data_IF_308563490367
#
_entry.id   IF_308563490367
#
_cell.length_a   1.000
_cell.length_b   1.000
_cell.length_c   1.000
_cell.angle_alpha   90.00
_cell.angle_beta   90.00
_cell.angle_gamma   90.00
#
_symmetry.space_group_name_H-M   'P 1'
#
loop_
_entity.id
_entity.type
_entity.pdbx_description
1 polymer ?
#
# COMPACT_ATOMS: atom_id res chain seq x y z
N UNK A 1 9.09 -6.90 -54.12
CA UNK A 1 7.20 -6.28 -53.12
C UNK A 1 7.33 -7.85 -52.08
N UNK A 2 7.26 -9.22 -52.51
CA UNK A 2 7.05 -10.40 -51.59
C UNK A 2 8.01 -10.42 -50.77
N UNK A 3 9.75 -9.95 -50.34
CA UNK A 3 10.46 -10.01 -49.36
C UNK A 3 10.03 -9.15 -48.35
N UNK A 4 9.66 -7.60 -48.69
CA UNK A 4 9.42 -6.83 -47.97
C UNK A 4 7.89 -7.12 -46.83
N UNK A 5 7.23 -7.58 -47.74
CA UNK A 5 5.85 -8.43 -46.85
C UNK A 5 6.52 -9.68 -45.82
N UNK A 6 7.09 -10.44 -46.68
CA UNK A 6 7.61 -11.23 -45.70
C UNK A 6 8.52 -11.06 -44.74
N UNK A 7 9.43 -10.09 -44.35
CA UNK A 7 9.79 -9.01 -43.02
C UNK A 7 9.21 -8.88 -42.33
N UNK A 8 7.83 -8.38 -42.89
CA UNK A 8 7.00 -6.99 -42.25
C UNK A 8 5.93 -7.86 -41.45
N UNK A 9 5.87 -9.52 -41.93
CA UNK A 9 4.61 -10.34 -41.06
C UNK A 9 6.00 -10.97 -40.32
N UNK A 10 6.94 -11.37 -40.13
CA UNK A 10 8.14 -11.72 -39.46
C UNK A 10 8.67 -10.80 -38.59
N UNK A 11 8.70 -9.80 -38.43
CA UNK A 11 8.78 -8.81 -37.60
C UNK A 11 7.64 -8.49 -36.73
N UNK A 12 6.22 -8.15 -37.19
CA UNK A 12 4.96 -8.55 -36.69
C UNK A 12 4.95 -9.31 -35.88
N UNK A 13 4.91 -10.50 -36.21
CA UNK A 13 5.20 -11.56 -34.95
C UNK A 13 5.91 -11.40 -33.84
N UNK A 14 7.42 -11.24 -33.83
CA UNK A 14 8.49 -10.66 -32.60
C UNK A 14 7.93 -10.07 -32.46
N UNK A 15 7.45 -8.73 -32.72
CA UNK A 15 7.05 -7.79 -31.46
C UNK A 15 5.87 -7.70 -31.11
N UNK A 16 4.38 -8.80 -31.38
CA UNK A 16 3.80 -9.17 -30.77
C UNK A 16 4.06 -10.03 -29.62
N UNK A 17 4.91 -10.98 -30.25
CA UNK A 17 5.44 -12.25 -28.69
C UNK A 17 6.14 -10.95 -27.75
N UNK A 18 6.61 -10.26 -28.30
CA UNK A 18 7.68 -9.25 -27.13
C UNK A 18 6.28 -8.70 -26.34
N UNK A 19 5.58 -8.22 -27.01
CA UNK A 19 4.54 -7.25 -26.04
C UNK A 19 3.67 -8.38 -25.48
N UNK A 20 3.73 -10.11 -25.52
CA UNK A 20 3.54 -10.79 -24.83
C UNK A 20 4.02 -11.15 -23.34
N UNK A 21 5.23 -11.49 -24.11
CA UNK A 21 6.46 -11.60 -22.88
C UNK A 21 6.26 -10.59 -22.04
N UNK A 22 6.68 -9.30 -22.36
CA UNK A 22 6.20 -8.29 -21.34
C UNK A 22 5.13 -8.04 -20.46
N UNK A 23 4.06 -8.13 -20.89
CA UNK A 23 2.60 -8.54 -19.92
C UNK A 23 3.16 -10.02 -18.92
N UNK A 24 3.73 -10.71 -19.24
CA UNK A 24 3.96 -11.67 -18.64
C UNK A 24 5.14 -11.44 -17.27
N UNK A 25 6.34 -10.58 -18.00
CA UNK A 25 7.06 -9.85 -16.61
C UNK A 25 6.64 -9.48 -15.67
N UNK A 26 5.36 -8.41 -16.30
CA UNK A 26 4.86 -7.34 -15.71
C UNK A 26 4.15 -8.26 -14.35
N UNK A 27 3.23 -9.07 -14.94
CA UNK A 27 2.52 -9.98 -13.89
C UNK A 27 2.94 -10.59 -13.06
N UNK A 28 4.25 -11.61 -13.52
CA UNK A 28 5.21 -12.49 -12.71
C UNK A 28 5.39 -11.58 -11.70
N UNK A 29 6.00 -10.06 -11.93
CA UNK A 29 7.19 -9.48 -11.28
C UNK A 29 5.75 -8.77 -10.20
N UNK A 30 4.79 -8.19 -10.18
CA UNK A 30 3.95 -7.58 -9.47
C UNK A 30 2.81 -9.24 -8.22
N UNK A 31 3.11 -10.20 -9.33
CA UNK A 31 2.40 -11.28 -7.80
C UNK A 31 3.55 -11.69 -6.83
N UNK A 32 5.12 -11.67 -7.43
CA UNK A 32 5.68 -11.92 -6.48
C UNK A 32 6.38 -10.76 -5.61
N UNK A 33 5.68 -9.52 -6.08
CA UNK A 33 5.84 -8.25 -4.97
C UNK A 33 4.82 -8.26 -4.14
N UNK A 34 3.42 -9.20 -4.34
CA UNK A 34 2.44 -9.27 -2.85
C UNK A 34 3.09 -9.97 -1.79
N UNK A 35 4.08 -11.09 -1.70
CA UNK A 35 4.53 -11.49 -0.72
C UNK A 35 5.85 -11.29 -0.81
N UNK A 36 6.12 -9.94 -0.86
CA UNK A 36 7.55 -9.24 -0.25
C UNK A 36 7.19 -7.72 0.70
N UNK A 37 7.67 -7.57 1.47
CA UNK A 37 9.25 -8.03 2.20
C UNK A 37 8.86 -9.09 2.94
N UNK A 38 9.66 -9.61 2.86
CA UNK A 38 9.78 -11.56 4.04
C UNK A 38 11.13 -12.01 3.62
N UNK A 39 11.81 -12.82 5.12
CA UNK A 39 13.07 -13.17 5.11
C UNK A 39 13.24 -14.25 4.17
N UNK A 40 12.06 -14.93 4.08
CA UNK A 40 11.75 -16.18 3.45
C UNK A 40 10.87 -15.69 1.93
N UNK A 41 12.19 -15.91 1.04
CA UNK A 41 11.88 -15.35 -0.33
C UNK A 41 10.93 -16.58 -1.42
N UNK A 42 10.79 -17.55 -0.62
CA UNK A 42 10.10 -18.71 -1.30
C UNK A 42 8.95 -18.61 -2.29
N UNK A 43 7.80 -17.99 -1.00
CA UNK A 43 6.40 -17.74 -1.76
C UNK A 43 6.76 -16.78 -2.84
N UNK A 44 7.34 -15.47 -2.44
CA UNK A 44 7.20 -14.53 -3.15
C UNK A 44 7.90 -15.32 -4.98
N UNK A 45 8.96 -16.16 -5.19
CA UNK A 45 9.57 -16.59 -6.26
C UNK A 45 8.60 -17.73 -6.44
N UNK A 46 7.55 -18.90 -5.71
CA UNK A 46 6.95 -19.05 -6.05
C UNK A 46 5.09 -18.67 -6.83
N UNK A 47 4.97 -17.46 -6.27
CA UNK A 47 3.82 -16.90 -7.21
C UNK A 47 4.10 -16.21 -7.87
N UNK A 48 5.70 -15.52 -8.51
CA UNK A 48 6.16 -15.29 -9.60
C UNK A 48 6.16 -16.51 -10.65
N UNK A 49 6.45 -17.07 -10.35
CA UNK A 49 6.66 -18.45 -11.35
C UNK A 49 5.10 -19.20 -11.60
N UNK A 50 4.37 -19.20 -10.87
CA UNK A 50 2.41 -19.51 -11.00
C UNK A 50 2.33 -18.45 -11.92
N UNK A 51 2.58 -17.45 -11.77
CA UNK A 51 1.96 -16.18 -12.33
C UNK A 51 2.42 -16.14 -13.97
N UNK A 52 3.65 -16.07 -14.50
CA UNK A 52 4.30 -16.72 -15.41
C UNK A 52 3.73 -17.44 -15.82
N UNK A 53 3.85 -18.63 -15.36
CA UNK A 53 2.91 -20.17 -15.79
C UNK A 53 1.67 -19.86 -16.64
N UNK A 54 0.35 -19.19 -15.68
CA UNK A 54 -0.83 -18.72 -16.36
C UNK A 54 -1.10 -18.10 -17.44
N UNK A 55 -0.18 -17.24 -17.42
CA UNK A 55 0.18 -16.46 -18.85
C UNK A 55 1.12 -17.12 -20.01
N UNK A 56 1.44 -18.05 -19.46
CA UNK A 56 2.08 -19.32 -20.96
C UNK A 56 3.43 -19.54 -21.14
N UNK A 57 4.09 -18.83 -19.94
CA UNK A 57 5.54 -18.52 -19.90
C UNK A 57 6.13 -19.37 -18.76
N UNK A 58 6.91 -20.37 -18.71
CA UNK A 58 7.27 -20.96 -18.15
C UNK A 58 8.87 -20.27 -17.76
N UNK A 59 9.04 -19.97 -16.57
CA UNK A 59 10.31 -19.57 -15.77
C UNK A 59 10.55 -20.43 -14.65
N UNK A 60 12.13 -20.37 -14.26
CA UNK A 60 12.42 -20.70 -13.25
C UNK A 60 13.02 -19.78 -12.07
N UNK A 61 13.69 -19.81 -11.19
CA UNK A 61 14.21 -19.13 -10.05
C UNK A 61 15.16 -18.12 -10.56
N UNK A 62 16.11 -18.79 -11.80
CA UNK A 62 16.81 -18.18 -11.78
C UNK A 62 16.68 -17.01 -13.11
N UNK A 63 15.73 -16.74 -13.17
CA UNK A 63 15.23 -15.49 -13.84
C UNK A 63 14.51 -14.35 -12.90
N UNK A 64 14.76 -14.90 -11.46
CA UNK A 64 14.21 -14.00 -10.59
C UNK A 64 15.08 -13.31 -10.14
N UNK A 65 15.13 -11.93 -9.61
CA UNK A 65 16.12 -11.40 -8.78
C UNK A 65 15.22 -10.71 -7.36
N UNK A 66 15.73 -10.78 -6.26
CA UNK A 66 14.92 -10.31 -4.99
C UNK A 66 15.95 -9.46 -4.52
N UNK A 67 15.90 -7.86 -4.15
CA UNK A 67 16.57 -7.28 -3.56
C UNK A 67 16.12 -6.14 -3.08
N UNK A 68 17.23 -4.78 -2.33
CA UNK A 68 16.46 -3.64 -1.63
C UNK A 68 17.30 -2.36 -2.69
N UNK A 69 15.73 -2.23 -2.21
CA UNK A 69 15.47 -0.64 -3.10
C UNK A 69 15.24 0.13 -1.53
N UNK A 70 14.31 0.41 -0.91
CA UNK A 70 13.73 1.00 -0.03
C UNK A 70 14.43 0.55 1.52
N UNK A 71 13.63 -0.96 1.35
CA UNK A 71 14.01 -1.73 2.89
C UNK A 71 14.25 -3.24 2.50
N UNK A 72 15.02 -4.00 3.48
CA UNK A 72 15.71 -5.06 2.94
C UNK A 72 14.30 -6.11 2.39
N UNK A 73 14.55 -6.53 1.06
CA UNK A 73 14.32 -7.59 0.44
C UNK A 73 12.32 -7.22 -0.04
N UNK A 74 12.86 -6.03 -0.63
CA UNK A 74 10.96 -5.19 -0.99
C UNK A 74 10.96 -4.89 -2.56
N UNK A 75 12.13 -5.58 -3.38
CA UNK A 75 11.51 -5.51 -4.83
C UNK A 75 12.32 -6.97 -5.46
N UNK A 76 11.63 -6.92 -6.73
CA UNK A 76 11.52 -8.35 -7.65
C UNK A 76 11.71 -8.19 -8.79
N UNK A 77 12.57 -8.64 -9.64
CA UNK A 77 12.97 -8.48 -10.59
C UNK A 77 12.80 -9.91 -11.65
N UNK A 78 11.68 -10.36 -12.46
CA UNK A 78 11.51 -11.39 -13.55
C UNK A 78 11.76 -10.90 -14.84
N UNK A 79 12.38 -11.98 -15.52
CA UNK A 79 12.95 -11.85 -16.46
C UNK A 79 12.39 -12.89 -17.43
N UNK A 80 11.07 -13.18 -17.72
CA UNK A 80 11.12 -14.23 -18.69
C UNK A 80 11.42 -14.28 -20.07
N UNK A 81 11.49 -15.78 -20.19
CA UNK A 81 12.65 -16.10 -21.98
C UNK A 81 11.66 -16.67 -22.47
N UNK A 82 10.90 -16.15 -23.75
CA UNK A 82 10.28 -17.31 -24.51
C UNK A 82 11.07 -17.13 -25.98
N UNK A 83 11.02 -18.76 -26.19
CA UNK A 83 11.99 -19.24 -26.87
C UNK A 83 11.22 -19.67 -28.10
N UNK A 84 10.18 -19.31 -28.09
CA UNK A 84 9.32 -20.23 -29.29
C UNK A 84 8.60 -18.75 -30.27
N UNK A 85 8.88 -17.62 -30.24
CA UNK A 85 8.35 -16.66 -30.87
C UNK A 85 8.54 -17.08 -32.38
N UNK A 86 7.37 -17.49 -33.27
CA UNK A 86 7.44 -18.01 -34.31
C UNK A 86 8.06 -17.11 -35.63
N UNK A 87 8.52 -17.72 -36.20
CA UNK A 87 8.88 -17.13 -37.52
C UNK A 87 7.77 -17.50 -38.56
N UNK A 88 7.43 -17.20 -39.36
CA UNK A 88 6.40 -17.24 -41.05
C UNK A 88 7.60 -17.86 -41.79
N UNK A 89 8.20 -16.63 -42.18
CA UNK A 89 8.96 -16.63 -43.46
C UNK A 89 10.63 -16.90 -43.39
N UNK A 90 11.19 -16.76 -42.00
CA UNK A 90 12.27 -17.19 -42.20
C UNK A 90 12.34 -18.51 -41.77
N UNK A 91 11.17 -19.47 -41.77
CA UNK A 91 11.21 -20.79 -41.54
C UNK A 91 11.78 -21.42 -43.13
N UNK A 92 11.34 -20.51 -43.85
CA UNK A 92 12.36 -21.20 -45.50
C UNK A 92 13.54 -21.26 -45.59
N UNK A 93 14.40 -20.12 -44.74
CA UNK A 93 15.62 -19.71 -44.31
C UNK A 93 16.42 -20.50 -43.40
N UNK A 94 15.48 -21.63 -42.83
CA UNK A 94 15.91 -22.39 -41.75
C UNK A 94 16.15 -21.88 -40.25
N UNK A 95 15.74 -20.52 -40.35
CA UNK A 95 14.85 -19.94 -38.71
C UNK A 95 14.16 -20.35 -38.43
N UNK A 96 13.22 -21.16 -37.64
CA UNK A 96 11.98 -21.64 -37.19
C UNK A 96 11.97 -20.56 -36.56
N UNK A 97 12.45 -20.02 -35.31
CA UNK A 97 12.08 -19.48 -33.78
C UNK A 97 13.04 -18.27 -33.80
N UNK A 98 12.69 -17.14 -33.26
CA UNK A 98 13.94 -16.22 -32.10
C UNK A 98 13.30 -16.36 -30.23
N UNK A 99 14.41 -16.11 -29.75
CA UNK A 99 14.11 -15.85 -28.11
C UNK A 99 13.90 -14.73 -27.96
N UNK A 100 13.01 -14.66 -27.37
CA UNK A 100 12.54 -12.69 -27.29
C UNK A 100 12.57 -12.89 -25.35
N UNK A 101 12.73 -12.14 -24.78
CA UNK A 101 12.97 -11.80 -23.47
C UNK A 101 12.56 -10.84 -23.00
N UNK A 102 11.61 -10.50 -22.07
CA UNK A 102 11.52 -9.26 -21.08
C UNK A 102 11.70 -9.13 -19.87
N UNK A 103 12.08 -8.12 -19.13
CA UNK A 103 12.18 -7.70 -17.51
C UNK A 103 11.36 -6.59 -17.08
N UNK A 104 10.67 -7.04 -16.25
CA UNK A 104 10.11 -6.42 -15.22
C UNK A 104 9.83 -5.87 -14.11
N UNK A 105 10.18 -4.91 -13.33
CA UNK A 105 10.73 -4.89 -11.62
C UNK A 105 9.40 -4.61 -11.00
N UNK A 106 9.30 -4.76 -9.62
CA UNK A 106 7.98 -4.74 -8.90
C UNK A 106 8.57 -4.41 -7.42
N UNK A 107 8.27 -3.37 -6.48
CA UNK A 107 8.66 -3.28 -5.04
C UNK A 107 7.13 -3.17 -4.23
N UNK A 108 7.11 -4.05 -3.42
CA UNK A 108 6.50 -3.97 -2.57
C UNK A 108 6.91 -2.61 -1.44
N UNK A 109 6.04 -1.69 -1.80
CA UNK A 109 6.41 -0.74 -0.96
C UNK A 109 4.70 -0.16 0.11
N UNK A 110 5.00 -0.36 1.16
CA UNK A 110 3.81 0.41 2.10
C UNK A 110 2.85 1.92 2.13
N UNK A 111 1.87 2.21 1.98
CA UNK A 111 1.37 2.99 2.31
C UNK A 111 2.43 4.60 2.59
N UNK A 112 2.88 4.73 1.30
CA UNK A 112 4.01 5.86 1.94
C UNK A 112 3.16 7.37 2.43
N UNK A 113 1.38 7.86 1.97
CA UNK A 113 0.99 8.75 1.99
C UNK A 113 -0.77 8.23 1.89
N UNK A 114 -1.47 9.04 2.61
CA UNK A 114 -2.97 8.90 2.51
C UNK A 114 -3.80 10.55 2.93
N UNK A 115 -5.12 10.37 2.11
CA UNK A 115 -5.92 11.58 2.33
C UNK A 115 -7.10 10.89 3.12
N UNK A 116 -8.23 11.52 3.79
CA UNK A 116 -9.20 11.04 4.46
C UNK A 116 -8.64 10.24 6.10
N UNK A 117 -7.95 10.32 6.72
CA UNK A 117 -7.65 9.86 7.88
C UNK A 117 -8.31 11.24 9.01
N UNK A 118 -8.89 10.44 9.93
CA UNK A 118 -9.14 10.99 10.90
C UNK A 118 -8.13 11.92 11.57
N UNK A 119 -8.45 12.91 12.55
CA UNK A 119 -7.93 13.98 13.02
C UNK A 119 -7.21 13.88 14.49
N UNK A 120 -7.02 12.22 14.82
CA UNK A 120 -6.63 11.72 16.03
C UNK A 120 -5.35 10.52 15.57
N UNK A 121 -4.56 10.63 16.84
CA UNK A 121 -3.38 9.39 16.37
C UNK A 121 -2.90 8.67 17.64
N UNK A 122 -2.31 7.74 17.35
CA UNK A 122 -1.81 6.94 18.61
C UNK A 122 -0.27 7.04 18.75
N UNK A 123 0.18 7.42 19.35
CA UNK A 123 1.78 7.15 19.85
C UNK A 123 2.24 5.81 20.18
N UNK A 124 3.17 5.00 19.23
CA UNK A 124 3.81 4.08 19.44
C UNK A 124 4.92 3.72 20.22
N UNK A 125 5.02 4.92 21.33
CA UNK A 125 6.21 4.53 22.19
C UNK A 125 5.69 4.20 23.76
N UNK A 126 4.02 4.19 23.56
CA UNK A 126 3.32 3.96 24.56
C UNK A 126 3.24 2.33 24.38
N UNK A 127 3.45 1.36 23.40
CA UNK A 127 3.30 0.11 22.73
C UNK A 127 4.44 -0.41 22.25
N UNK A 128 5.66 -0.64 23.02
CA UNK A 128 6.49 -1.01 22.45
C UNK A 128 6.72 -2.50 21.30
N UNK A 129 5.81 -3.27 22.00
CA UNK A 129 5.20 -4.69 21.11
C UNK A 129 4.87 -4.02 19.69
N UNK A 130 4.19 -3.17 19.75
CA UNK A 130 3.13 -2.66 18.46
C UNK A 130 1.68 -2.35 18.82
N UNK A 131 1.26 -2.73 18.07
CA UNK A 131 -0.48 -2.64 18.18
C UNK A 131 -0.73 -3.71 17.84
N UNK A 132 -1.79 -4.43 18.81
CA UNK A 132 -1.97 -5.87 18.57
C UNK A 132 -3.71 -5.72 18.31
N UNK A 133 -4.05 -6.46 17.17
CA UNK A 133 -5.19 -6.67 16.08
C UNK A 133 -6.36 -7.60 17.19
N UNK A 134 -7.51 -6.38 17.05
CA UNK A 134 -8.37 -6.98 17.62
C UNK A 134 -8.38 -6.40 19.34
N UNK A 135 -7.32 -5.90 19.77
CA UNK A 135 -7.73 -4.96 21.04
C UNK A 135 -7.96 -3.62 20.62
N UNK A 136 -8.62 -2.83 21.91
CA UNK A 136 -9.18 -1.64 21.56
C UNK A 136 -8.47 -0.31 22.22
N UNK A 137 -7.98 0.49 21.44
CA UNK A 137 -7.57 1.65 21.37
C UNK A 137 -8.20 2.87 21.87
N UNK A 138 -7.57 3.56 22.71
CA UNK A 138 -8.05 5.10 22.96
C UNK A 138 -7.40 6.19 22.06
N UNK A 139 -8.21 6.67 20.76
CA UNK A 139 -7.88 7.22 19.69
C UNK A 139 -7.90 8.69 20.41
N UNK A 140 -8.90 9.03 21.01
CA UNK A 140 -9.47 10.08 22.31
C UNK A 140 -9.33 10.27 23.50
N UNK A 141 -8.42 10.92 24.05
CA UNK A 141 -8.48 11.07 25.55
C UNK A 141 -9.54 11.85 26.01
N UNK A 142 -9.54 12.27 27.49
CA UNK A 142 -10.55 13.45 28.30
C UNK A 142 -9.13 13.80 29.32
N UNK A 143 -9.78 15.27 29.65
CA UNK A 143 -9.16 15.84 30.78
C UNK A 143 -8.13 15.01 31.63
N UNK A 144 -8.38 14.07 32.17
CA UNK A 144 -8.59 13.26 33.18
C UNK A 144 -7.37 12.22 32.70
N UNK A 145 -6.90 11.47 31.38
CA UNK A 145 -6.10 10.87 30.98
C UNK A 145 -5.30 11.22 29.86
N UNK A 146 -5.17 12.31 29.90
CA UNK A 146 -3.84 13.09 29.77
C UNK A 146 -2.20 12.71 29.91
N UNK A 147 -1.58 12.47 29.19
CA UNK A 147 -0.36 12.42 29.50
C UNK A 147 0.70 13.65 29.22
N UNK A 148 0.13 14.26 27.41
CA UNK A 148 0.86 15.27 27.07
C UNK A 148 -0.38 16.42 27.94
N UNK A 149 -0.10 17.84 29.00
CA UNK A 149 -1.17 18.66 28.81
C UNK A 149 -1.33 19.06 28.05
N UNK A 150 -2.92 19.41 27.61
CA UNK A 150 -3.47 20.43 26.16
C UNK A 150 -3.52 19.74 25.53
N UNK A 151 -2.99 18.53 24.87
CA UNK A 151 -2.89 18.06 23.88
C UNK A 151 -4.03 16.15 23.71
N UNK A 152 -4.77 16.11 23.26
CA UNK A 152 -6.43 14.84 23.76
C UNK A 152 -5.84 13.99 22.79
N UNK A 153 -4.58 13.21 22.08
CA UNK A 153 -4.22 12.95 20.52
C UNK A 153 -5.02 13.74 19.85
N UNK A 154 -5.21 14.66 19.31
CA UNK A 154 -5.99 15.33 18.27
C UNK A 154 -4.73 16.11 17.08
N UNK A 155 -4.96 15.65 15.95
CA UNK A 155 -3.98 16.25 14.82
C UNK A 155 -4.24 17.27 14.09
N UNK A 156 -3.75 17.98 13.58
CA UNK A 156 -4.05 19.75 12.76
C UNK A 156 -3.68 19.16 11.36
N UNK A 157 -4.89 18.74 10.67
CA UNK A 157 -4.10 18.21 8.96
C UNK A 157 -4.57 19.61 8.31
N UNK A 158 -5.90 20.05 8.13
CA UNK A 158 -6.54 20.72 7.25
C UNK A 158 -6.41 22.17 7.82
N UNK A 159 -6.15 22.62 9.09
CA UNK A 159 -6.12 23.82 9.77
C UNK A 159 -6.38 23.61 10.85
N UNK A 160 -6.19 24.50 11.91
CA UNK A 160 -6.39 24.97 13.54
C UNK A 160 -7.76 25.10 13.34
N UNK A 161 -8.69 24.66 14.91
CA UNK A 161 -9.42 24.76 15.55
C UNK A 161 -11.18 24.19 15.10
N UNK A 162 -11.51 24.12 16.33
CA UNK A 162 -12.91 22.75 16.93
C UNK A 162 -13.68 22.57 15.01
N UNK A 163 -13.81 23.68 14.30
CA UNK A 163 -14.47 23.85 13.08
C UNK A 163 -13.79 22.54 12.06
N UNK A 164 -12.62 23.36 11.68
CA UNK A 164 -11.42 22.60 10.70
C UNK A 164 -11.73 20.96 10.72
N UNK A 165 -11.35 20.79 12.74
CA UNK A 165 -11.91 19.51 13.15
C UNK A 165 -12.81 18.57 12.91
N UNK A 166 -13.63 19.26 13.31
CA UNK A 166 -14.94 18.90 13.20
C UNK A 166 -15.57 18.45 11.88
N UNK A 167 -14.84 18.89 10.98
CA UNK A 167 -15.07 18.38 9.43
C UNK A 167 -14.15 17.37 8.89
N UNK A 168 -13.14 17.54 9.35
CA UNK A 168 -11.96 16.40 9.65
C UNK A 168 -12.68 15.18 9.84
N UNK A 169 -13.15 15.30 11.26
CA UNK A 169 -14.02 14.13 11.54
C UNK A 169 -15.39 13.41 10.25
N UNK A 170 -15.68 14.51 9.69
CA UNK A 170 -17.01 13.49 9.39
C UNK A 170 -16.64 12.95 7.75
N UNK A 171 -15.15 13.78 6.98
CA UNK A 171 -15.33 13.65 5.82
C UNK A 171 -13.94 13.06 5.65
N UNK A 172 -12.95 12.48 6.61
CA UNK A 172 -11.58 12.23 6.61
C UNK A 172 -10.38 14.09 6.56
N UNK A 173 -9.22 13.71 6.51
CA UNK A 173 -8.53 14.79 6.27
C UNK A 173 -8.49 15.09 4.62
N UNK A 174 -8.30 16.07 4.32
CA UNK A 174 -8.85 16.59 2.42
C UNK A 174 -6.88 16.65 2.41
N UNK A 175 -5.86 17.00 3.18
CA UNK A 175 -4.66 17.35 2.82
C UNK A 175 -4.11 15.52 2.78
N UNK A 176 -3.28 15.65 2.05
CA UNK A 176 -2.39 14.24 1.82
C UNK A 176 -1.20 14.56 3.08
N UNK A 177 -1.58 13.70 3.68
CA UNK A 177 -0.09 13.13 4.84
C UNK A 177 0.51 11.98 4.53
N UNK A 178 2.07 12.29 4.79
CA UNK A 178 3.10 11.41 4.13
C UNK A 178 3.73 11.27 5.96
N UNK A 179 3.68 9.46 5.73
CA UNK A 179 4.85 9.07 6.54
C UNK A 179 6.25 10.09 6.78
N UNK A 180 6.70 10.12 7.89
CA UNK A 180 8.16 10.50 7.95
C UNK A 180 9.50 9.28 7.49
N UNK A 181 10.02 10.17 6.49
CA UNK A 181 11.23 9.18 6.19
C UNK A 181 12.58 9.77 6.04
N UNK A 182 13.80 9.52 6.47
CA UNK A 182 14.94 10.19 6.15
C UNK A 182 14.86 11.07 4.80
N UNK A 183 14.31 10.77 3.88
CA UNK A 183 14.31 11.19 2.43
C UNK A 183 13.33 12.00 1.98
N UNK A 184 12.04 12.01 3.15
CA UNK A 184 10.74 12.80 3.13
C UNK A 184 10.78 13.30 4.94
N UNK A 185 11.18 14.30 5.21
CA UNK A 185 10.95 14.58 6.57
C UNK A 185 10.50 15.69 7.06
N UNK A 186 8.74 15.02 6.93
CA UNK A 186 7.65 15.93 7.21
C UNK A 186 7.57 15.26 8.51
N UNK A 187 7.14 16.81 9.29
CA UNK A 187 6.48 16.95 10.71
C UNK A 187 5.17 17.78 10.43
N UNK A 188 3.67 16.97 11.32
CA UNK A 188 2.61 17.45 11.14
C UNK A 188 2.54 18.08 13.09
N UNK A 189 1.77 19.43 12.34
CA UNK A 189 1.49 19.91 14.11
C UNK A 189 -0.16 19.17 14.65
N UNK A 190 0.23 19.35 15.50
CA UNK A 190 -0.96 18.47 16.70
C UNK A 190 -2.05 20.35 16.84
N UNK A 191 -3.24 19.34 17.18
CA UNK A 191 -4.22 20.62 17.34
C UNK A 191 -4.56 20.50 19.09
N UNK A 192 -4.64 21.66 20.03
CA UNK A 192 -4.65 21.60 21.26
C UNK A 192 -6.30 21.99 21.94
N UNK A 193 -6.17 22.02 23.13
CA UNK A 193 -7.93 21.27 23.68
C UNK A 193 -8.95 21.01 23.69
N UNK A 194 -9.24 20.59 24.49
CA UNK A 194 -10.62 19.14 24.84
C UNK A 194 -11.18 18.97 23.58
N UNK A 195 -11.76 19.64 22.65
CA UNK A 195 -12.73 20.04 21.65
C UNK A 195 -13.93 18.71 21.82
N UNK A 196 -14.26 18.25 23.40
CA UNK A 196 -15.07 17.14 23.29
C UNK A 196 -16.73 17.38 22.74
N UNK A 197 -17.18 18.56 22.94
CA UNK A 197 -18.98 19.26 22.56
C UNK A 197 -18.56 18.52 20.94
N UNK A 198 -17.85 19.39 20.01
CA UNK A 198 -17.83 19.21 18.39
C UNK A 198 -17.31 17.70 18.42
N UNK A 199 -16.25 17.27 18.74
CA UNK A 199 -16.23 15.95 19.03
C UNK A 199 -17.46 14.76 19.02
N UNK A 200 -17.95 14.93 19.61
CA UNK A 200 -19.51 14.23 19.89
C UNK A 200 -20.46 14.62 18.69
N UNK A 201 -20.55 15.65 18.44
CA UNK A 201 -21.83 15.90 17.20
C UNK A 201 -21.15 15.29 16.12
N UNK A 202 -20.04 15.35 16.05
CA UNK A 202 -19.53 15.25 14.28
C UNK A 202 -19.46 13.68 14.32
N UNK A 203 -19.03 12.57 15.23
CA UNK A 203 -19.05 11.35 15.10
C UNK A 203 -20.44 10.80 14.67
N UNK A 204 -21.89 11.61 15.91
CA UNK A 204 -23.05 11.39 15.54
C UNK A 204 -23.27 12.02 13.94
N UNK A 205 -22.62 12.47 13.59
CA UNK A 205 -23.26 13.49 11.84
C UNK A 205 -22.35 12.01 11.05
N UNK A 206 -21.06 11.94 11.07
CA UNK A 206 -20.63 10.97 10.01
C UNK A 206 -21.71 9.54 10.35
N UNK A 207 -21.53 9.27 10.96
CA UNK A 207 -22.49 8.22 11.52
C UNK A 207 -24.01 7.96 11.36
N UNK A 208 -24.62 9.16 10.87
CA UNK A 208 -25.81 9.39 10.33
C UNK A 208 -26.25 8.38 9.53
N UNK A 209 -27.49 7.58 9.52
CA UNK A 209 -27.85 6.69 8.52
C UNK A 209 -27.14 5.25 8.56
N UNK A 210 -26.02 5.18 9.04
CA UNK A 210 -25.08 3.79 9.05
C UNK A 210 -25.54 2.76 9.73
N UNK A 211 -25.73 1.77 9.28
CA UNK A 211 -26.02 0.55 9.34
C UNK A 211 -25.15 -0.49 9.45
N UNK A 212 -23.60 -0.23 9.20
CA UNK A 212 -23.06 -1.36 9.50
C UNK A 212 -22.67 -2.08 10.90
N UNK A 213 -22.11 -3.53 10.87
CA UNK A 213 -21.76 -3.95 11.72
C UNK A 213 -20.63 -4.46 11.73
N UNK A 214 -19.64 -4.76 13.19
CA UNK A 214 -18.67 -5.63 12.85
C UNK A 214 -18.28 -6.71 11.95
N UNK A 215 -19.26 -7.42 11.93
CA UNK A 215 -19.23 -8.69 11.27
C UNK A 215 -19.43 -8.60 9.88
N UNK A 216 -20.72 -7.53 9.74
CA UNK A 216 -20.48 -7.13 7.44
C UNK A 216 -19.03 -6.76 7.18
N UNK A 217 -18.01 -5.70 7.96
CA UNK A 217 -17.67 -5.09 7.59
C UNK A 217 -15.88 -5.74 7.87
N UNK A 218 -15.73 -6.02 8.77
CA UNK A 218 -14.23 -7.20 8.98
C UNK A 218 -15.00 -8.36 9.06
N UNK A 219 -13.02 -9.40 8.61
CA UNK A 219 -13.49 -10.64 8.68
C UNK A 219 -11.58 -10.71 9.56
N UNK A 220 -12.03 -12.19 10.20
CA UNK A 220 -10.84 -12.73 11.15
C UNK A 220 -10.53 -13.93 9.80
N UNK A 221 -9.59 -14.06 9.36
CA UNK A 221 -8.95 -15.13 8.54
C UNK A 221 -7.26 -15.59 8.81
N UNK A 222 -6.70 -16.36 9.08
CA UNK A 222 -5.60 -16.78 9.12
C UNK A 222 -4.89 -16.28 10.20
N UNK A 223 -5.86 -15.96 11.09
CA UNK A 223 -5.05 -15.25 12.36
C UNK A 223 -5.41 -13.94 12.47
N UNK A 224 -5.62 -13.31 11.26
CA UNK A 224 -5.47 -11.94 11.20
C UNK A 224 -6.98 -11.13 10.51
N UNK A 225 -7.16 -9.68 11.10
CA UNK A 225 -8.70 -9.46 11.12
C UNK A 225 -8.33 -8.36 9.40
N UNK A 226 -9.18 -8.41 8.45
CA UNK A 226 -8.88 -7.61 7.17
C UNK A 226 -10.21 -7.14 7.02
N UNK A 227 -9.98 -5.51 6.75
CA UNK A 227 -11.90 -5.13 6.08
C UNK A 227 -12.36 -5.37 5.05
N UNK A 228 -13.59 -5.79 5.01
CA UNK A 228 -13.99 -6.60 3.86
C UNK A 228 -14.70 -5.17 2.86
N UNK A 229 -15.15 -4.68 3.86
CA UNK A 229 -16.13 -3.23 3.13
C UNK A 229 -15.51 -2.05 3.74
N UNK A 230 -15.00 -1.22 2.90
CA UNK A 230 -13.96 0.29 3.13
C UNK A 230 -14.75 1.25 3.38
N UNK A 231 -15.98 1.23 2.70
CA UNK A 231 -16.95 2.04 2.26
C UNK A 231 -18.13 2.79 4.10
N UNK A 232 -18.04 1.85 4.41
CA UNK A 232 -18.23 1.79 5.98
C UNK A 232 -17.67 2.99 6.97
N UNK A 233 -18.46 3.83 7.16
CA UNK A 233 -18.18 4.99 7.56
C UNK A 233 -17.43 4.94 9.34
N UNK A 234 -17.59 3.71 10.21
CA UNK A 234 -17.02 3.50 10.78
C UNK A 234 -15.69 2.98 11.11
N UNK A 235 -15.26 2.02 9.45
CA UNK A 235 -13.59 2.63 9.47
C UNK A 235 -13.08 3.38 9.17
N UNK A 236 -12.19 3.76 9.91
CA UNK A 236 -11.41 4.84 10.09
C UNK A 236 -10.01 4.49 10.15
N UNK A 237 -9.46 5.15 9.33
CA UNK A 237 -7.73 5.60 9.20
C UNK A 237 -7.28 6.38 9.92
N UNK A 238 -5.89 5.79 10.90
CA UNK A 238 -5.39 6.84 11.76
C UNK A 238 -3.93 6.65 11.71
N UNK A 239 -3.65 8.20 11.74
CA UNK A 239 -2.21 8.10 11.81
C UNK A 239 -1.48 7.78 13.25
N UNK A 240 -0.24 6.98 12.85
CA UNK A 240 0.93 6.52 13.99
C UNK A 240 1.78 7.53 14.28
N UNK A 241 1.95 8.16 15.67
CA UNK A 241 3.35 9.14 15.27
C UNK A 241 4.55 8.43 16.43
N UNK A 242 5.06 8.79 16.52
CA UNK A 242 6.42 8.13 16.90
C UNK A 242 6.63 8.31 17.93
N UNK A 243 6.79 9.47 19.06
CA UNK A 243 6.84 10.21 20.10
C UNK A 243 5.74 10.64 20.69
N UNK A 244 5.27 11.07 21.56
CA UNK A 244 4.48 12.07 21.95
C UNK A 244 4.62 13.60 22.40
N UNK A 245 4.14 14.19 21.88
CA UNK A 245 4.25 15.95 21.83
C UNK A 245 4.66 16.09 23.41
N UNK A 246 5.57 16.34 23.75
CA UNK A 246 5.96 17.50 25.03
C UNK A 246 5.68 18.77 25.26
N UNK A 247 4.87 19.22 24.14
CA UNK A 247 4.12 20.81 24.39
C UNK A 247 3.55 20.71 22.96
N UNK A 248 2.31 21.94 23.61
CA UNK A 248 1.33 22.53 22.31
C UNK A 248 1.92 22.72 21.03
N UNK A 249 3.36 23.16 21.44
CA UNK A 249 3.71 24.03 19.87
C UNK A 249 4.97 22.70 19.00
N UNK A 250 4.91 21.68 19.57
CA UNK A 250 5.52 20.25 19.00
C UNK A 250 4.78 19.91 17.83
N UNK A 251 5.60 19.58 16.82
CA UNK A 251 5.66 18.80 15.49
C UNK A 251 5.70 17.22 16.16
N UNK A 252 4.92 16.47 15.71
CA UNK A 252 5.05 14.95 14.94
C UNK A 252 5.37 14.40 14.40
N UNK A 253 6.37 13.27 14.14
CA UNK A 253 6.48 12.39 12.99
C UNK A 253 5.42 11.47 12.46
N UNK A 254 4.91 11.10 11.60
CA UNK A 254 3.59 9.99 11.26
C UNK A 254 5.13 9.12 10.74
N UNK A 255 4.82 7.87 11.49
CA UNK A 255 5.72 6.54 11.18
C UNK A 255 4.77 5.54 10.22
N UNK A 256 3.43 5.51 10.20
CA UNK A 256 2.84 4.85 10.51
C UNK A 256 1.22 4.76 10.06
N UNK A 257 0.11 4.23 9.17
CA UNK A 257 -1.27 4.46 9.24
C UNK A 257 -1.76 3.22 9.77
N UNK A 258 -3.15 3.02 10.64
CA UNK A 258 -3.23 2.06 10.84
C UNK A 258 -4.88 1.73 10.75
N UNK A 259 -5.96 1.10 10.68
CA UNK A 259 -7.18 1.04 10.37
C UNK A 259 -7.73 0.38 11.67
N UNK A 260 -9.08 1.09 11.87
CA UNK A 260 -9.63 0.84 13.45
C UNK A 260 -11.08 0.40 13.15
N UNK A 261 -12.00 0.09 13.91
CA UNK A 261 -13.64 0.04 13.55
C UNK A 261 -14.29 0.77 15.11
#
# INVERSE_FOLDING_TARGET
>A
LFGMTALVVDVGSIYEKRRHTQTVADAAALAGAQDLPNEDHGPAIQTAITYAGLNGVSISEDNIQIFDTYVPDDTITVTPTDINAPLFFARVLGVNSVTVNATATATANGLLSMRGLMPWTIPLEDYPDGLISGEPYNLKVGPHDLETPGWFQIMRFDGPGAAVYGETIVNGCESEIWIWTPENPVDYRIQTGTIAGPTGMKIDERLDGDTCSFDDVVEFKDGKYSVKDGDCPRVVYIPLIETRPKNASERVKIVGFSIFF
#
